data_IF_673020932846
#
_entry.id   IF_673020932846
#
_cell.length_a   1.000
_cell.length_b   1.000
_cell.length_c   1.000
_cell.angle_alpha   90.00
_cell.angle_beta   90.00
_cell.angle_gamma   90.00
#
_symmetry.space_group_name_H-M   'P 1'
#
loop_
_entity.id
_entity.type
_entity.pdbx_description
1 polymer ?
#
# COMPACT_ATOMS: atom_id res chain seq x y z
N UNK A 1 -33.39 12.40 -14.01
CA UNK A 1 -32.68 12.45 -13.24
C UNK A 1 -32.73 11.14 -12.04
N UNK A 2 -32.05 10.50 -12.04
CA UNK A 2 -31.99 9.48 -10.95
C UNK A 2 -32.30 9.52 -9.50
N UNK A 3 -33.20 8.50 -9.15
CA UNK A 3 -33.22 9.06 -7.38
C UNK A 3 -32.34 8.42 -6.99
N UNK A 4 -30.85 9.68 -5.98
CA UNK A 4 -30.12 8.86 -5.39
C UNK A 4 -30.86 8.12 -4.06
N UNK A 5 -30.62 6.79 -4.08
CA UNK A 5 -30.49 6.11 -2.96
C UNK A 5 -30.61 6.52 -1.61
N UNK A 6 -31.18 6.84 -0.76
CA UNK A 6 -30.92 7.20 0.31
C UNK A 6 -30.55 6.80 1.64
N UNK A 7 -29.95 5.35 1.19
CA UNK A 7 -29.41 4.14 2.23
C UNK A 7 -28.05 3.55 2.23
N UNK A 8 -27.13 4.32 1.77
CA UNK A 8 -25.98 4.45 2.09
C UNK A 8 -25.02 4.82 3.80
N UNK A 9 -25.38 4.10 3.96
CA UNK A 9 -24.68 3.55 5.33
C UNK A 9 -22.91 3.91 5.28
N UNK A 10 -22.47 4.97 6.26
CA UNK A 10 -20.91 5.36 5.46
C UNK A 10 -19.93 3.97 6.51
N UNK A 11 -19.35 3.46 5.19
CA UNK A 11 -18.56 2.28 5.77
C UNK A 11 -17.59 2.60 7.02
N UNK A 12 -17.04 2.03 7.93
CA UNK A 12 -16.93 2.00 9.38
C UNK A 12 -15.82 1.04 9.05
N UNK A 13 -14.57 1.40 9.60
CA UNK A 13 -13.61 0.06 10.02
C UNK A 13 -14.25 -0.58 11.65
N UNK A 14 -13.99 -1.88 10.89
CA UNK A 14 -14.92 -2.68 12.16
C UNK A 14 -13.61 -2.47 13.31
N UNK A 15 -13.79 -2.39 14.57
CA UNK A 15 -13.05 -2.71 15.85
C UNK A 15 -11.81 -3.35 15.76
N UNK A 16 -12.17 -4.78 15.50
CA UNK A 16 -10.63 -5.57 15.17
C UNK A 16 -9.76 -5.20 14.24
N UNK A 17 -10.11 -4.69 13.04
CA UNK A 17 -9.13 -3.79 11.55
C UNK A 17 -8.25 -2.73 12.41
N UNK A 18 -9.03 -1.95 13.22
CA UNK A 18 -8.72 -0.71 13.82
C UNK A 18 -7.15 -0.99 14.82
N UNK A 19 -7.16 -2.27 15.47
CA UNK A 19 -6.81 -2.62 16.46
C UNK A 19 -5.28 -2.65 15.78
N UNK A 20 -5.70 -3.93 14.42
CA UNK A 20 -4.60 -4.12 13.94
C UNK A 20 -3.84 -2.64 13.05
N UNK A 21 -4.28 -1.83 12.62
CA UNK A 21 -3.58 -0.75 12.05
C UNK A 21 -2.94 -0.12 12.68
N UNK A 22 -3.37 0.20 14.36
CA UNK A 22 -2.46 0.84 15.47
C UNK A 22 -1.42 0.37 15.65
N UNK A 23 -1.31 -1.40 15.83
CA UNK A 23 -0.68 -2.11 16.52
C UNK A 23 0.67 -2.44 15.60
N UNK A 24 0.32 -3.19 14.41
CA UNK A 24 1.06 -3.94 13.35
C UNK A 24 1.64 -2.58 12.36
N UNK A 25 0.69 -1.55 12.25
CA UNK A 25 0.99 -0.85 11.14
C UNK A 25 -0.28 -0.75 9.80
N UNK A 26 -0.15 -0.08 8.71
CA UNK A 26 -0.94 -0.40 7.56
C UNK A 26 -1.63 0.99 7.00
N UNK A 27 -2.12 0.42 5.95
CA UNK A 27 -3.18 1.76 5.33
C UNK A 27 -4.38 1.69 4.95
N UNK A 28 -5.34 1.89 6.04
CA UNK A 28 -6.49 1.72 5.72
C UNK A 28 -7.49 2.39 5.20
N UNK A 29 -6.65 3.30 4.28
CA UNK A 29 -7.86 4.06 3.25
C UNK A 29 -7.35 3.00 1.79
N UNK A 30 -6.94 1.96 1.86
CA UNK A 30 -6.35 1.90 0.31
C UNK A 30 -6.91 0.21 0.39
N UNK A 31 -7.84 -0.44 1.52
CA UNK A 31 -8.61 -1.32 1.48
C UNK A 31 -10.11 -1.11 0.78
N UNK A 32 -10.21 -2.56 -0.38
CA UNK A 32 -11.71 -2.28 -1.22
C UNK A 32 -11.29 -1.77 -2.27
N UNK A 33 -10.21 -0.90 -2.35
CA UNK A 33 -9.86 0.35 -3.34
C UNK A 33 -8.53 -0.70 -4.31
N UNK A 34 -7.89 -1.51 -3.33
CA UNK A 34 -6.95 -1.93 -4.26
C UNK A 34 -6.15 -3.72 -3.79
N UNK A 35 -6.30 -4.36 -4.75
CA UNK A 35 -5.98 -5.90 -4.48
C UNK A 35 -4.91 -5.97 -3.95
N UNK A 36 -4.69 -6.86 -2.93
CA UNK A 36 -3.14 -7.35 -2.85
C UNK A 36 -2.96 -8.80 -3.58
N UNK A 37 -2.07 -9.07 -3.91
CA UNK A 37 -1.82 -10.12 -4.70
C UNK A 37 -0.73 -11.03 -4.22
N UNK A 38 0.11 -10.43 -3.03
CA UNK A 38 1.38 -10.99 -2.63
C UNK A 38 2.17 -10.20 -1.76
N UNK A 39 3.25 -10.85 -0.83
CA UNK A 39 3.89 -10.35 0.00
C UNK A 39 5.43 -10.11 -0.27
N UNK A 40 6.18 -9.74 0.77
CA UNK A 40 7.70 -9.56 0.30
C UNK A 40 7.67 -10.38 1.66
N UNK A 41 8.76 -11.41 1.28
CA UNK A 41 9.48 -12.22 2.35
C UNK A 41 10.94 -12.31 2.70
N UNK A 42 10.99 -11.33 1.58
CA UNK A 42 12.94 -11.27 2.13
C UNK A 42 13.03 -9.83 1.68
N UNK A 43 14.22 -9.49 2.20
CA UNK A 43 14.37 -8.15 1.44
C UNK A 43 14.05 -6.78 2.20
N UNK A 44 13.43 -7.12 2.58
CA UNK A 44 12.94 -5.23 3.05
C UNK A 44 13.76 -3.99 3.78
N UNK A 45 14.73 -4.75 4.13
CA UNK A 45 16.25 -3.78 4.27
C UNK A 45 16.30 -2.83 2.90
N UNK A 46 16.57 -3.68 1.78
CA UNK A 46 16.69 -3.26 -0.22
C UNK A 46 14.95 -2.11 0.10
N UNK A 47 13.74 -2.44 0.43
CA UNK A 47 12.69 -1.50 0.65
C UNK A 47 13.12 -0.61 0.85
N UNK A 48 13.49 -0.51 2.40
CA UNK A 48 13.76 0.64 3.56
C UNK A 48 14.95 1.40 2.79
N UNK A 49 16.14 0.79 1.90
CA UNK A 49 17.17 1.65 1.12
C UNK A 49 16.74 2.31 0.48
N UNK A 50 15.90 1.91 -0.93
CA UNK A 50 15.34 2.54 -1.82
C UNK A 50 14.10 3.91 -1.09
N UNK A 51 13.19 3.80 -0.08
CA UNK A 51 12.29 4.51 0.18
C UNK A 51 13.24 5.42 0.72
N UNK A 52 14.32 5.62 1.37
CA UNK A 52 15.03 6.73 2.05
C UNK A 52 15.83 7.61 1.12
N UNK A 53 15.79 6.91 -0.75
CA UNK A 53 16.41 7.76 -1.65
C UNK A 53 15.89 9.34 -1.90
N UNK A 54 16.92 9.96 -1.78
CA UNK A 54 17.12 11.27 -1.95
C UNK A 54 15.50 11.42 -3.56
N UNK A 55 14.58 12.01 -3.29
CA UNK A 55 13.80 12.69 -4.16
C UNK A 55 13.60 13.95 -4.83
N UNK A 56 13.42 14.66 -6.00
CA UNK A 56 12.47 15.19 -6.52
C UNK A 56 11.38 16.01 -5.32
N UNK A 57 10.95 17.35 -6.18
CA UNK A 57 9.37 17.86 -5.67
C UNK A 57 8.23 17.02 -5.89
N UNK A 58 8.22 15.95 -6.57
CA UNK A 58 7.29 14.88 -7.11
C UNK A 58 7.33 13.59 -6.72
N UNK A 59 8.09 13.21 -5.59
CA UNK A 59 8.59 12.01 -5.00
C UNK A 59 9.38 11.00 -6.34
N UNK A 60 9.72 11.69 -7.66
CA UNK A 60 10.92 11.02 -8.57
C UNK A 60 12.61 10.85 -7.63
N UNK A 61 12.63 9.83 -7.41
CA UNK A 61 14.08 9.63 -6.92
C UNK A 61 15.02 10.34 -8.05
N UNK A 62 16.28 11.39 -7.32
CA UNK A 62 17.08 12.29 -8.11
C UNK A 62 18.03 10.72 -9.00
N UNK A 63 18.55 9.53 -8.68
CA UNK A 63 18.93 8.69 -9.09
C UNK A 63 18.27 7.47 -9.37
N UNK A 64 18.50 6.68 -10.42
CA UNK A 64 17.62 5.46 -11.25
C UNK A 64 17.56 4.49 -10.14
N UNK A 65 16.70 3.82 -9.26
CA UNK A 65 16.76 2.99 -8.93
C UNK A 65 15.91 1.79 -9.80
N UNK A 66 16.94 0.66 -10.77
CA UNK A 66 16.69 -0.62 -11.41
C UNK A 66 16.13 -1.77 -10.92
N UNK A 67 15.11 -2.46 -11.65
CA UNK A 67 15.36 -4.19 -11.72
C UNK A 67 16.40 -4.60 -12.60
N UNK A 68 16.91 -5.54 -12.04
CA UNK A 68 18.45 -5.58 -13.37
C UNK A 68 17.91 -7.17 -13.73
N UNK A 69 16.99 -8.05 -12.85
CA UNK A 69 16.72 -9.05 -13.32
C UNK A 69 15.67 -9.52 -12.59
N UNK A 70 14.85 -10.42 -13.22
CA UNK A 70 13.71 -11.18 -11.98
C UNK A 70 13.50 -12.57 -12.38
N UNK A 71 13.30 -13.34 -11.86
CA UNK A 71 13.30 -15.03 -11.92
C UNK A 71 12.36 -15.82 -11.10
N UNK A 72 10.98 -16.43 -11.95
CA UNK A 72 10.44 -16.93 -11.87
C UNK A 72 10.69 -18.19 -10.91
N UNK A 73 10.47 -18.30 -9.30
CA UNK A 73 10.81 -19.63 -8.69
C UNK A 73 9.83 -20.86 -8.87
N UNK A 74 9.33 -22.28 -9.09
CA UNK A 74 9.02 -22.99 -8.97
C UNK A 74 8.51 -23.65 -7.90
#
# INVERSE_FOLDING_TARGET
MAKVEKDFAPYTIPAYQRDVYKTIGGTPHLDQNYTVYGEVISGLEVIDSIAKAPTSPLDRPLKDVRILEVNVIE
#
